data_IF_847913862923
#
_entry.id   IF_847913862923
#
_cell.length_a   1.000
_cell.length_b   1.000
_cell.length_c   1.000
_cell.angle_alpha   90.00
_cell.angle_beta   90.00
_cell.angle_gamma   90.00
#
_symmetry.space_group_name_H-M   'P 1'
#
loop_
_entity.id
_entity.type
_entity.pdbx_description
1 polymer ?
#
# COMPACT_ATOMS: atom_id res chain seq x y z
N UNK A 1 -10.60 -3.12 11.98
CA UNK A 1 -8.79 -2.83 12.10
C UNK A 1 -8.32 -3.53 10.55
N UNK A 2 -7.25 -3.03 10.09
CA UNK A 2 -6.55 -3.43 9.01
C UNK A 2 -5.53 -4.19 9.44
N UNK A 3 -5.19 -5.24 9.44
CA UNK A 3 -3.78 -6.14 9.61
C UNK A 3 -3.22 -6.31 8.34
N UNK A 4 -1.60 -6.60 8.42
CA UNK A 4 -0.99 -7.09 7.25
C UNK A 4 -0.38 -8.47 7.65
N UNK A 5 -0.25 -9.16 6.64
CA UNK A 5 0.65 -10.64 6.89
C UNK A 5 1.67 -10.00 6.82
N UNK A 6 2.90 -10.93 7.51
CA UNK A 6 3.77 -11.05 7.07
C UNK A 6 4.60 -10.64 5.78
N UNK A 7 4.06 -11.59 5.22
CA UNK A 7 4.32 -11.43 3.31
C UNK A 7 3.90 -10.30 3.03
N UNK A 8 3.17 -9.64 3.21
CA UNK A 8 2.31 -8.05 2.44
C UNK A 8 3.06 -7.50 3.16
N UNK A 9 4.01 -7.43 4.29
CA UNK A 9 5.34 -6.21 4.76
C UNK A 9 6.27 -6.36 3.88
N UNK A 10 6.61 -7.85 3.53
CA UNK A 10 7.87 -8.15 2.53
C UNK A 10 7.64 -7.40 1.13
N UNK A 11 6.82 -7.57 0.84
CA UNK A 11 6.48 -7.29 -0.49
C UNK A 11 6.25 -5.60 -0.75
N UNK A 12 5.56 -5.11 0.39
CA UNK A 12 6.04 -3.36 0.66
C UNK A 12 6.79 -2.82 0.84
N UNK A 13 8.29 -3.59 1.21
CA UNK A 13 9.39 -3.34 1.09
C UNK A 13 10.46 -3.39 0.00
N UNK A 14 9.73 -4.58 -1.14
CA UNK A 14 10.25 -4.63 -1.68
C UNK A 14 10.09 -4.04 -2.60
N UNK A 15 8.95 -3.64 -2.85
CA UNK A 15 8.72 -2.36 -3.72
C UNK A 15 9.26 -0.98 -3.25
N UNK A 16 9.27 -0.60 -2.20
CA UNK A 16 10.11 0.50 -1.51
C UNK A 16 11.67 0.34 -1.80
N UNK A 17 11.97 -0.41 -1.59
CA UNK A 17 13.67 -0.57 -1.99
C UNK A 17 13.88 -0.35 -3.77
N UNK A 18 12.83 -0.77 -4.47
CA UNK A 18 12.84 -0.66 -6.35
C UNK A 18 12.09 0.82 -6.79
N UNK A 19 11.83 1.77 -5.50
CA UNK A 19 10.80 2.96 -5.96
C UNK A 19 12.05 4.02 -5.65
N UNK A 20 13.05 4.83 -6.02
CA UNK A 20 13.24 5.83 -5.56
C UNK A 20 12.45 7.06 -5.14
N UNK A 21 11.34 7.15 -5.30
CA UNK A 21 10.15 8.48 -5.04
C UNK A 21 10.17 7.72 -3.39
N UNK A 22 9.90 6.53 -3.14
CA UNK A 22 9.45 5.94 -1.90
C UNK A 22 10.71 6.07 -0.35
N UNK A 23 11.78 6.72 -0.80
CA UNK A 23 13.03 6.68 -0.03
C UNK A 23 12.64 7.64 0.93
N UNK A 24 12.75 7.57 2.35
CA UNK A 24 12.23 8.03 3.60
C UNK A 24 10.77 8.38 3.75
N UNK A 25 9.86 7.34 3.03
CA UNK A 25 8.36 7.32 3.24
C UNK A 25 7.84 6.26 3.28
N UNK A 26 6.64 6.49 3.95
CA UNK A 26 5.94 5.40 4.63
C UNK A 26 5.28 5.08 3.42
N UNK A 27 4.63 4.03 3.55
CA UNK A 27 3.13 3.06 2.94
C UNK A 27 2.32 3.83 3.56
N UNK A 28 1.39 4.57 2.32
CA UNK A 28 0.11 5.14 2.54
C UNK A 28 -1.23 4.83 1.54
N UNK A 29 -1.95 3.71 2.70
CA UNK A 29 -3.27 3.69 1.91
C UNK A 29 -4.41 4.49 1.53
N UNK A 30 -5.55 4.42 0.46
CA UNK A 30 -6.24 5.58 0.50
C UNK A 30 -7.20 4.86 0.03
N UNK A 31 -8.39 5.27 -0.39
CA UNK A 31 -9.81 4.82 -1.02
C UNK A 31 -9.84 5.50 -2.50
N UNK A 32 -9.38 4.57 -3.14
CA UNK A 32 -9.33 5.28 -4.56
C UNK A 32 -10.75 5.36 -5.60
N UNK A 33 -11.72 4.47 -5.11
CA UNK A 33 -13.25 4.35 -5.41
C UNK A 33 -14.12 3.90 -4.86
N UNK A 34 -15.37 4.17 -5.11
CA UNK A 34 -16.46 3.80 -4.09
C UNK A 34 -17.12 2.57 -5.62
N UNK A 35 -17.83 1.79 -4.94
CA UNK A 35 -18.56 0.96 -6.28
C UNK A 35 -19.52 -0.01 -5.59
N UNK A 36 -20.17 -0.41 -6.23
CA UNK A 36 -21.35 -1.32 -6.32
C UNK A 36 -20.46 -2.84 -5.54
N UNK A 37 -19.45 -3.22 -5.61
CA UNK A 37 -18.71 -3.80 -5.28
C UNK A 37 -17.94 -3.64 -3.64
N UNK A 38 -18.13 -2.58 -3.16
CA UNK A 38 -17.18 -2.07 -2.55
C UNK A 38 -16.23 -0.74 -2.21
N UNK A 39 -15.11 -0.81 -1.50
CA UNK A 39 -13.90 -0.35 -1.84
C UNK A 39 -12.52 -0.24 -2.51
N UNK A 40 -12.47 0.21 -3.42
CA UNK A 40 -11.31 -0.17 -4.27
C UNK A 40 -10.07 0.91 -3.15
N UNK A 41 -8.94 0.28 -3.03
CA UNK A 41 -7.91 0.61 -2.11
C UNK A 41 -6.75 1.09 -3.17
N UNK A 42 -5.83 2.47 -3.09
CA UNK A 42 -4.86 2.84 -4.00
C UNK A 42 -3.88 2.79 -2.64
N UNK A 43 -2.49 2.25 -3.42
CA UNK A 43 -1.23 2.43 -2.35
C UNK A 43 -0.61 3.79 -2.91
N UNK A 44 0.57 4.27 -2.03
CA UNK A 44 1.39 4.87 -2.31
C UNK A 44 2.42 5.49 -1.52
N UNK A 45 3.51 5.67 -1.64
CA UNK A 45 4.73 6.10 -1.37
C UNK A 45 4.90 7.45 -0.87
#
# INVERSE_FOLDING_TARGET
MITFSEKAVEKVNEFAAGMPEAEGKELRIFIQGVGCSGFSYGFTF
#
